data_IF_516033585698
#
_entry.id   IF_516033585698
#
_cell.length_a   1.000
_cell.length_b   1.000
_cell.length_c   1.000
_cell.angle_alpha   90.00
_cell.angle_beta   90.00
_cell.angle_gamma   90.00
#
_symmetry.space_group_name_H-M   'P 1'
#
loop_
_entity.id
_entity.type
_entity.pdbx_description
1 polymer ?
#
# COMPACT_ATOMS: atom_id res chain seq x y z
N UNK A 1 -2.68 15.24 -17.60
CA UNK A 1 -2.50 14.68 -16.61
C UNK A 1 -2.28 15.36 -15.27
N UNK A 2 -3.43 15.40 -14.16
CA UNK A 2 -3.28 15.74 -12.93
C UNK A 2 -2.46 15.13 -12.51
N UNK A 3 -1.68 16.58 -12.15
CA UNK A 3 -0.27 16.54 -11.10
C UNK A 3 -0.93 16.46 -9.98
N UNK A 4 -1.48 15.07 -9.71
CA UNK A 4 -1.51 15.19 -8.20
C UNK A 4 -0.41 15.31 -7.28
N UNK A 5 -0.18 16.79 -6.66
CA UNK A 5 0.83 16.79 -5.59
C UNK A 5 0.47 16.63 -4.07
N UNK A 6 1.35 15.17 -3.82
CA UNK A 6 1.25 14.20 -3.31
C UNK A 6 2.39 14.62 -1.86
N UNK A 7 1.67 15.14 -0.72
CA UNK A 7 2.54 15.70 0.03
C UNK A 7 3.88 15.79 0.48
N UNK A 8 4.97 17.18 0.35
CA UNK A 8 5.92 17.04 0.61
C UNK A 8 6.55 16.73 1.81
N UNK A 9 5.55 17.20 3.00
CA UNK A 9 6.13 17.54 4.15
C UNK A 9 6.96 16.27 4.80
N UNK A 10 8.13 16.00 5.38
CA UNK A 10 8.95 15.06 5.58
C UNK A 10 7.91 14.18 6.90
N UNK A 11 7.26 14.95 7.47
CA UNK A 11 6.90 14.30 8.49
C UNK A 11 5.99 12.86 8.20
N UNK A 12 5.06 13.40 6.85
CA UNK A 12 4.07 12.41 6.30
C UNK A 12 5.24 11.00 5.90
N UNK A 13 6.01 11.10 5.48
CA UNK A 13 6.69 10.23 4.90
C UNK A 13 8.26 9.38 5.97
N UNK A 14 8.24 10.26 7.12
CA UNK A 14 8.69 9.58 8.25
C UNK A 14 7.87 9.00 9.11
N UNK A 15 6.31 9.32 8.95
CA UNK A 15 5.35 8.12 9.44
C UNK A 15 4.70 7.05 8.31
N UNK A 16 5.09 7.01 7.29
CA UNK A 16 5.16 5.81 6.51
C UNK A 16 6.13 4.84 6.59
N UNK A 17 7.32 5.84 6.63
CA UNK A 17 8.37 4.80 7.65
C UNK A 17 8.25 4.12 8.84
N UNK A 18 7.60 4.84 9.80
CA UNK A 18 7.71 4.23 11.12
C UNK A 18 6.41 2.86 10.79
N UNK A 19 5.48 2.67 10.18
CA UNK A 19 4.93 1.80 9.51
C UNK A 19 5.56 0.11 9.36
N UNK A 20 7.03 0.95 8.88
CA UNK A 20 8.04 -0.50 8.59
C UNK A 20 8.17 -0.82 9.82
N UNK A 21 8.47 -0.22 11.28
CA UNK A 21 9.11 -0.97 12.46
C UNK A 21 7.77 -1.67 13.17
N UNK A 22 6.49 -1.63 12.19
CA UNK A 22 5.59 -2.33 13.14
C UNK A 22 4.97 -3.08 12.28
N UNK A 23 5.59 -4.06 11.54
CA UNK A 23 5.10 -5.20 10.37
C UNK A 23 4.86 -4.51 9.34
N UNK A 24 5.08 -3.56 8.59
CA UNK A 24 4.38 -2.77 7.81
C UNK A 24 2.86 -2.85 8.17
N UNK A 25 2.77 -2.00 8.93
CA UNK A 25 1.14 -1.91 9.48
C UNK A 25 0.72 -0.65 10.11
N UNK A 26 0.11 0.16 9.69
CA UNK A 26 -0.20 1.24 10.96
C UNK A 26 -0.88 0.71 12.02
N UNK A 27 -1.12 1.82 13.30
CA UNK A 27 -1.39 1.65 14.17
C UNK A 27 -2.65 0.94 14.72
N UNK A 28 -3.93 0.92 13.60
CA UNK A 28 -4.77 -0.10 13.76
C UNK A 28 -4.70 -1.24 12.68
N UNK A 29 -3.55 -1.60 12.78
CA UNK A 29 -3.30 -2.92 11.98
C UNK A 29 -3.68 -2.90 10.12
N UNK A 30 -4.05 -1.76 10.26
CA UNK A 30 -4.49 -1.66 8.41
C UNK A 30 -2.76 -1.95 7.94
N UNK A 31 -2.56 -3.04 6.65
CA UNK A 31 -1.45 -3.16 6.26
C UNK A 31 -1.03 -2.11 4.95
N UNK A 32 0.34 -1.61 4.89
CA UNK A 32 0.99 -0.98 4.24
C UNK A 32 1.85 -1.57 3.38
N UNK A 33 1.26 -1.33 2.39
CA UNK A 33 1.95 -2.18 0.80
C UNK A 33 3.09 -0.94 0.06
N UNK A 34 4.33 -1.21 -0.39
CA UNK A 34 5.22 -0.83 -1.33
C UNK A 34 5.04 -1.06 -2.48
N UNK A 35 4.81 -0.73 -3.71
CA UNK A 35 4.90 -1.66 -5.03
C UNK A 35 4.74 -0.36 -5.85
N UNK A 36 5.75 -0.55 -6.43
CA UNK A 36 6.33 -0.18 -7.82
C UNK A 36 6.21 1.40 -7.22
N UNK A 37 6.96 1.60 -6.29
CA UNK A 37 7.08 2.36 -5.77
C UNK A 37 6.40 3.19 -4.94
N UNK A 38 5.23 3.00 -4.99
CA UNK A 38 4.17 3.81 -4.28
C UNK A 38 3.76 3.30 -2.96
N UNK A 39 3.17 4.34 -1.97
CA UNK A 39 2.85 4.03 -0.97
C UNK A 39 1.26 3.52 -0.58
N UNK A 40 0.68 2.34 -0.32
CA UNK A 40 -0.83 1.84 -0.04
C UNK A 40 -1.19 1.89 1.27
N UNK A 41 -1.91 1.77 2.09
CA UNK A 41 -2.77 0.89 2.72
C UNK A 41 -4.03 0.09 2.44
N UNK A 42 -3.59 -0.66 2.77
CA UNK A 42 -5.51 -1.70 2.89
C UNK A 42 -6.16 -1.68 4.18
N UNK A 43 -6.96 -1.47 3.98
CA UNK A 43 -8.23 -1.38 5.12
C UNK A 43 -9.94 -1.72 4.74
N UNK A 44 -10.41 -2.09 5.75
CA UNK A 44 -11.73 -2.66 5.80
C UNK A 44 -13.04 -1.93 6.04
N UNK A 45 -13.77 -1.99 6.03
CA UNK A 45 -15.55 -0.68 6.57
C UNK A 45 -15.09 -1.06 7.97
N UNK A 46 -15.33 -2.05 8.62
CA UNK A 46 -15.05 -1.58 10.15
C UNK A 46 -14.01 -0.83 10.78
N UNK A 47 -12.82 -0.86 10.03
CA UNK A 47 -11.66 0.62 10.58
C UNK A 47 -12.00 1.54 9.87
N UNK A 48 -12.85 1.98 8.95
CA UNK A 48 -12.96 3.37 8.48
C UNK A 48 -11.45 3.44 7.59
N UNK A 49 -12.06 4.69 6.98
CA UNK A 49 -11.08 4.90 6.20
C UNK A 49 -9.77 5.51 6.50
N UNK A 50 -8.63 5.33 6.47
CA UNK A 50 -6.84 5.65 6.77
C UNK A 50 -7.46 6.92 6.92
N UNK A 51 -6.71 7.63 8.53
CA UNK A 51 -6.75 9.09 8.70
C UNK A 51 -5.43 9.74 7.86
N UNK A 52 -4.94 9.05 7.32
CA UNK A 52 -3.47 9.99 6.20
C UNK A 52 -3.91 10.41 5.39
N UNK A 53 -3.35 11.00 4.26
CA UNK A 53 -3.34 11.82 3.13
C UNK A 53 -3.58 10.51 2.04
N UNK A 54 -4.41 10.38 1.26
CA UNK A 54 -4.45 9.59 0.29
C UNK A 54 -5.97 9.63 -0.89
N UNK A 55 -5.64 8.58 -1.69
CA UNK A 55 -6.60 8.46 -2.43
C UNK A 55 -7.48 7.08 -2.67
N UNK A 56 -9.11 6.76 -1.82
CA UNK A 56 -9.58 5.46 -2.26
C UNK A 56 -9.93 5.04 -3.73
N UNK A 57 -9.07 3.43 -3.99
CA UNK A 57 -9.18 2.90 -4.60
C UNK A 57 -10.20 2.14 -4.60
N UNK A 58 -11.72 1.41 -4.97
CA UNK A 58 -12.19 0.65 -5.05
C UNK A 58 -12.24 -0.16 -6.19
N UNK A 59 -11.85 -1.52 -5.94
CA UNK A 59 -11.70 -2.74 -6.63
C UNK A 59 -11.11 -4.01 -5.97
N UNK A 60 -11.33 -4.93 -6.58
CA UNK A 60 -10.95 -5.89 -6.00
C UNK A 60 -9.02 -6.15 -6.96
N UNK A 61 -7.88 -5.80 -5.84
CA UNK A 61 -6.58 -5.97 -5.76
C UNK A 61 -6.53 -7.55 -5.63
N UNK A 62 -5.32 -8.35 -5.67
CA UNK A 62 -4.72 -8.85 -5.41
C UNK A 62 -3.01 -8.80 -5.85
N UNK A 63 -2.51 -9.13 -4.66
CA UNK A 63 -1.15 -8.76 -4.53
C UNK A 63 0.13 -10.05 -3.40
N UNK A 64 0.95 -9.63 -3.70
CA UNK A 64 1.92 -11.23 -2.80
C UNK A 64 3.05 -10.63 -2.57
N UNK A 65 3.60 -10.84 -1.14
CA UNK A 65 4.71 -10.56 -0.78
C UNK A 65 5.78 -10.79 -1.20
N UNK A 66 6.72 -9.73 -1.31
CA UNK A 66 7.97 -10.20 -1.46
C UNK A 66 9.15 -11.30 -0.63
N UNK A 67 8.83 -11.09 0.47
CA UNK A 67 9.11 -11.47 1.58
C UNK A 67 8.58 -12.92 2.13
N UNK A 68 7.47 -13.39 1.23
CA UNK A 68 6.85 -14.76 1.63
C UNK A 68 7.08 -15.61 0.64
N UNK A 69 8.37 -16.35 1.00
CA UNK A 69 8.59 -17.37 0.38
C UNK A 69 7.37 -18.37 -0.44
N UNK A 70 6.25 -18.87 0.25
CA UNK A 70 5.01 -19.41 -0.34
C UNK A 70 4.40 -18.20 -1.24
N UNK A 71 5.16 -17.27 -1.47
CA UNK A 71 4.15 -16.10 -2.51
C UNK A 71 2.47 -16.70 -2.66
N UNK A 72 1.76 -16.46 -1.87
CA UNK A 72 0.99 -16.02 -1.11
C UNK A 72 -0.36 -14.90 -1.66
N UNK A 73 -0.91 -15.32 -2.82
CA UNK A 73 -1.80 -14.24 -3.43
C UNK A 73 -2.65 -13.69 -2.36
N UNK A 74 -2.46 -12.55 -2.08
CA UNK A 74 -3.65 -12.22 -0.96
C UNK A 74 -4.96 -11.11 -1.87
N UNK A 75 -5.76 -10.97 -1.20
CA UNK A 75 -6.87 -10.34 -1.73
C UNK A 75 -7.40 -9.24 -0.75
N UNK A 76 -7.47 -7.68 -1.63
CA UNK A 76 -7.94 -6.69 -0.91
C UNK A 76 -9.29 -6.42 -1.77
N UNK A 77 -10.51 -5.68 -1.22
CA UNK A 77 -11.32 -4.74 -2.01
C UNK A 77 -11.08 -3.35 -1.65
N UNK A 78 -10.38 -3.05 -1.01
CA UNK A 78 -10.38 -1.17 -0.80
C UNK A 78 -8.59 -1.14 -0.22
N UNK A 79 -8.05 0.03 -1.25
CA UNK A 79 -6.51 0.24 -0.98
C UNK A 79 -7.12 1.71 -1.03
N UNK A 80 -6.41 2.37 -0.55
CA UNK A 80 -5.70 4.02 -0.06
C UNK A 80 -4.41 4.62 -0.88
N UNK A 81 -4.65 4.78 -1.43
CA UNK A 81 -3.12 5.21 -2.51
C UNK A 81 -2.33 6.10 -1.25
N UNK A 82 -1.22 6.40 -0.87
CA UNK A 82 -0.43 7.61 -0.27
C UNK A 82 0.27 8.19 -0.83
N UNK A 83 0.61 8.17 -1.99
CA UNK A 83 1.25 8.83 -2.82
C UNK A 83 2.98 7.95 -3.28
N UNK A 84 3.23 8.53 -4.39
CA UNK A 84 4.87 7.96 -4.84
C UNK A 84 5.59 8.32 -3.75
N UNK A 85 6.46 7.59 -3.42
CA UNK A 85 7.17 7.70 -2.39
C UNK A 85 8.76 8.21 -3.01
N UNK A 86 9.01 9.26 -2.57
CA UNK A 86 10.10 10.75 -2.69
C UNK A 86 11.50 9.75 -2.77
N UNK A 87 12.29 9.87 -4.00
CA UNK A 87 13.29 9.44 -4.12
C UNK A 87 14.41 9.55 -3.01
N UNK A 88 14.69 10.60 -2.11
CA UNK A 88 15.31 10.45 -1.02
C UNK A 88 14.77 9.55 0.33
N UNK A 89 13.13 8.96 0.05
CA UNK A 89 13.26 7.62 1.22
C UNK A 89 13.01 6.34 0.73
N UNK A 90 12.96 6.39 -0.79
CA UNK A 90 13.74 4.99 -1.92
C UNK A 90 14.41 3.37 -1.43
N UNK A 91 15.59 4.34 -0.90
CA UNK A 91 16.31 3.47 -0.28
C UNK A 91 16.21 3.09 0.91
N UNK A 92 15.07 3.85 1.45
CA UNK A 92 14.81 3.46 3.16
C UNK A 92 13.15 2.55 3.81
N UNK A 93 12.75 2.85 2.05
CA UNK A 93 11.26 2.39 1.87
C UNK A 93 11.13 1.64 0.93
N UNK A 94 12.02 0.39 0.32
CA UNK A 94 12.12 -0.40 -0.63
C UNK A 94 10.77 -0.85 -0.50
N UNK A 95 10.24 -1.84 -1.71
CA UNK A 95 9.14 -2.28 -2.44
C UNK A 95 8.90 -3.64 -1.27
N UNK A 96 7.71 -3.64 -0.81
CA UNK A 96 7.29 -4.73 -0.43
C UNK A 96 6.19 -6.15 -1.09
N UNK A 97 5.97 -5.72 -1.64
CA UNK A 97 4.35 -6.56 -2.51
C UNK A 97 4.34 -6.34 -4.13
N UNK A 98 4.01 -6.83 -4.70
CA UNK A 98 3.91 -6.81 -6.37
C UNK A 98 2.05 -6.80 -6.60
N UNK A 99 1.50 -6.33 -7.19
CA UNK A 99 0.56 -6.62 -7.72
C UNK A 99 0.43 -7.76 -8.62
N UNK A 100 -0.37 -8.64 -8.22
CA UNK A 100 -0.73 -10.26 -8.91
C UNK A 100 -1.35 -10.14 -9.83
N UNK A 101 -1.25 -10.56 -11.19
CA UNK A 101 -1.86 -10.94 -12.34
C UNK A 101 -2.66 -12.11 -11.97
N UNK A 102 -3.77 -11.94 -11.30
CA UNK A 102 -4.60 -13.56 -11.41
C UNK A 102 -5.61 -13.38 -12.50
N UNK A 103 -5.05 -15.02 -13.71
CA UNK A 103 -5.88 -15.04 -14.57
C UNK A 103 -7.06 -15.23 -14.09
N UNK A 104 -7.64 -14.54 -15.43
CA UNK A 104 -9.37 -14.81 -15.10
C UNK A 104 -9.82 -16.26 -15.15
N UNK A 105 -10.42 -16.00 -13.49
CA UNK A 105 -11.57 -17.33 -13.62
C UNK A 105 -12.33 -17.48 -14.80
N UNK A 106 -12.33 -18.30 -15.30
CA UNK A 106 -13.77 -18.41 -16.25
C UNK A 106 -14.72 -18.65 -15.45
N UNK A 107 -16.01 -17.97 -15.65
CA UNK A 107 -17.63 -18.21 -15.17
C UNK A 107 -17.03 -19.51 -15.36
N UNK A 108 -17.66 -20.72 -14.57
CA UNK A 108 -18.59 -21.60 -14.50
C UNK A 108 -20.23 -21.55 -14.32
#
# INVERSE_FOLDING_TARGET
MAAYRVCSSCDFWLTCLGYMMLGNQDPDGRRALRIDGRHYLTWTEEQGFPPEIGYAGIGRWHYVLLDDPQGVVHTTHRVWLMGTIPAAFRARMPDSAAFAQVPPTEPG
#
